data_IF_686941237890
#
_entry.id   IF_686941237890
#
_cell.length_a   1.000
_cell.length_b   1.000
_cell.length_c   1.000
_cell.angle_alpha   90.00
_cell.angle_beta   90.00
_cell.angle_gamma   90.00
#
_symmetry.space_group_name_H-M   'P 1'
#
loop_
_entity.id
_entity.type
_entity.pdbx_description
1 polymer ?
#
# COMPACT_ATOMS: atom_id res chain seq x y z
N UNK A 1 -0.26 -11.88 8.80
CA UNK A 1 -1.43 -10.92 8.68
C UNK A 1 -0.64 -9.14 9.09
N UNK A 2 -0.61 -8.54 7.90
CA UNK A 2 -0.42 -6.85 7.95
C UNK A 2 -1.07 -6.30 8.26
N UNK A 3 -1.32 -5.42 9.65
CA UNK A 3 -2.29 -4.91 9.84
C UNK A 3 -1.88 -3.20 9.80
N UNK A 4 -3.05 -2.45 10.40
CA UNK A 4 -2.41 -0.97 10.14
C UNK A 4 -1.59 -0.61 11.11
N UNK A 5 -1.31 -1.03 12.11
CA UNK A 5 -0.21 -0.90 12.92
C UNK A 5 0.98 -1.25 12.41
N UNK A 6 1.10 -2.35 11.39
CA UNK A 6 2.31 -2.43 11.10
C UNK A 6 3.22 -1.67 10.09
N UNK A 7 2.00 -0.91 9.53
CA UNK A 7 2.30 0.40 8.03
C UNK A 7 3.41 1.20 8.27
N UNK A 8 4.12 1.25 7.69
CA UNK A 8 5.31 2.61 7.67
C UNK A 8 4.21 4.25 6.99
N UNK A 9 4.50 5.32 7.35
CA UNK A 9 4.54 6.41 6.36
C UNK A 9 3.92 6.14 4.91
N UNK A 10 5.52 5.23 4.55
CA UNK A 10 5.54 5.16 2.79
C UNK A 10 4.29 4.26 2.96
N UNK A 11 3.73 3.12 3.60
CA UNK A 11 2.95 2.48 3.03
C UNK A 11 1.39 2.77 3.02
N UNK A 12 0.63 3.68 3.93
CA UNK A 12 0.16 4.28 4.14
C UNK A 12 -0.12 5.38 3.02
N UNK A 13 0.76 5.95 2.29
CA UNK A 13 0.83 6.74 1.13
C UNK A 13 0.90 5.88 -0.05
N UNK A 14 1.03 4.74 0.00
CA UNK A 14 0.98 4.08 -1.38
C UNK A 14 -0.64 3.86 -1.44
N UNK A 15 -0.86 3.54 0.16
CA UNK A 15 -2.34 2.69 -0.34
C UNK A 15 -3.17 3.85 -0.67
N UNK A 16 -3.48 4.98 -0.41
CA UNK A 16 -4.04 6.06 -0.36
C UNK A 16 -3.96 6.60 -2.03
N UNK A 17 -2.58 6.29 -2.94
CA UNK A 17 -2.43 6.25 -3.99
C UNK A 17 -3.59 4.80 -4.84
N UNK A 18 -2.97 3.62 -4.15
CA UNK A 18 -3.89 2.65 -4.54
C UNK A 18 -5.83 3.06 -4.52
N UNK A 19 -6.15 3.93 -3.97
CA UNK A 19 -7.59 3.79 -3.65
C UNK A 19 -7.76 4.77 -5.11
N UNK A 20 -6.93 5.45 -4.94
CA UNK A 20 -7.37 6.68 -6.20
C UNK A 20 -7.29 5.69 -7.99
N UNK A 21 -6.67 4.39 -7.50
CA UNK A 21 -6.23 3.89 -8.46
C UNK A 21 -5.27 3.17 -8.78
N UNK A 22 -4.66 2.52 -10.23
CA UNK A 22 -3.15 1.23 -10.59
C UNK A 22 -2.37 2.38 -10.19
N UNK A 23 -1.38 1.61 -9.50
CA UNK A 23 -0.19 2.22 -9.61
C UNK A 23 1.07 1.51 -9.66
N UNK A 24 2.29 1.79 -10.27
CA UNK A 24 3.33 1.48 -10.40
C UNK A 24 4.35 1.52 -9.43
N UNK A 25 5.57 0.90 -9.46
CA UNK A 25 6.86 1.55 -8.68
C UNK A 25 7.41 2.82 -8.98
N UNK A 26 6.99 3.29 -10.36
CA UNK A 26 7.75 4.24 -10.92
C UNK A 26 7.29 5.53 -10.47
N UNK A 27 5.57 5.50 -10.99
CA UNK A 27 5.02 6.16 -10.25
C UNK A 27 4.68 6.80 -9.07
N UNK A 28 4.06 5.72 -8.14
CA UNK A 28 4.60 5.75 -6.40
C UNK A 28 5.18 6.51 -6.34
N UNK A 29 6.62 6.35 -6.48
CA UNK A 29 8.07 6.90 -6.68
C UNK A 29 8.28 8.31 -6.49
N UNK A 30 7.49 8.80 -7.94
CA UNK A 30 7.18 9.87 -8.66
C UNK A 30 6.48 11.12 -7.26
N UNK A 31 5.46 10.13 -7.17
CA UNK A 31 4.54 10.98 -6.41
C UNK A 31 4.97 11.24 -4.83
N UNK A 32 5.57 10.29 -4.55
CA UNK A 32 5.93 10.24 -2.80
C UNK A 32 6.97 11.36 -2.83
N UNK A 33 8.22 11.28 -3.83
CA UNK A 33 9.27 12.40 -4.24
C UNK A 33 8.21 13.60 -3.19
N UNK A 34 6.96 14.27 -3.98
CA UNK A 34 6.20 15.20 -4.05
C UNK A 34 5.24 15.14 -2.65
N UNK A 35 4.79 14.30 -2.23
CA UNK A 35 3.89 14.16 -0.89
C UNK A 35 4.70 13.92 0.36
N UNK A 36 5.56 13.63 0.22
CA UNK A 36 6.08 12.82 1.51
C UNK A 36 7.48 12.90 1.37
N UNK A 37 8.59 12.12 0.87
CA UNK A 37 9.92 12.12 0.74
C UNK A 37 10.53 11.35 -0.41
N UNK A 38 12.01 11.69 -0.70
CA UNK A 38 12.65 10.73 -1.72
C UNK A 38 13.09 9.35 -1.23
N UNK A 39 12.28 8.28 -1.62
CA UNK A 39 12.88 7.30 -1.71
C UNK A 39 13.66 6.48 -3.21
N UNK A 40 14.41 5.26 -2.91
CA UNK A 40 14.92 4.55 -4.17
C UNK A 40 13.61 3.67 -4.71
N UNK A 41 13.75 3.28 -5.86
CA UNK A 41 12.63 2.24 -6.59
C UNK A 41 12.71 0.91 -6.04
N UNK A 42 13.79 0.68 -5.36
CA UNK A 42 13.83 -0.90 -5.20
C UNK A 42 13.03 -0.83 -3.37
N UNK A 43 12.87 0.25 -2.78
CA UNK A 43 12.47 0.19 -1.41
C UNK A 43 10.89 1.04 -1.60
N UNK A 44 10.18 1.48 -2.87
CA UNK A 44 9.01 1.60 -3.29
C UNK A 44 8.96 0.26 -3.38
N UNK A 45 9.53 -0.59 -4.67
CA UNK A 45 9.32 -2.25 -5.05
C UNK A 45 8.93 -3.13 -4.02
N UNK A 46 9.89 -3.04 -2.98
CA UNK A 46 10.00 -3.91 -1.45
C UNK A 46 8.91 -3.52 -0.76
N UNK A 47 8.30 -2.50 -0.56
CA UNK A 47 6.73 -2.01 -0.02
C UNK A 47 5.55 -2.65 -0.66
N UNK A 48 5.84 -2.60 -1.76
CA UNK A 48 4.44 -2.79 -2.35
C UNK A 48 4.31 -4.37 -2.44
N UNK A 49 5.47 -4.94 -2.95
CA UNK A 49 5.63 -6.45 -2.60
C UNK A 49 5.25 -6.71 -1.59
N UNK A 50 5.66 -6.71 -0.13
CA UNK A 50 5.20 -6.81 1.13
C UNK A 50 3.31 -7.05 1.25
N UNK A 51 2.95 -5.42 0.35
CA UNK A 51 1.90 -5.45 0.37
C UNK A 51 0.77 -6.47 -0.35
N UNK A 52 1.82 -7.49 -1.15
CA UNK A 52 1.01 -8.01 -1.95
C UNK A 52 1.12 -9.35 -1.63
N UNK A 53 2.38 -9.47 -0.86
CA UNK A 53 2.92 -10.58 0.79
C UNK A 53 1.34 -10.93 1.37
N UNK A 54 0.71 -9.59 1.61
CA UNK A 54 0.00 -9.30 2.65
C UNK A 54 -1.66 -9.74 2.30
N UNK A 55 -1.81 -9.44 0.79
CA UNK A 55 -2.78 -9.96 0.33
C UNK A 55 -3.56 -8.80 -0.28
N UNK A 56 -3.04 -7.57 0.50
CA UNK A 56 -3.33 -6.17 0.24
C UNK A 56 -3.76 -5.03 -1.18
N UNK A 57 -3.02 -6.04 -1.79
CA UNK A 57 -2.46 -5.52 -3.45
C UNK A 57 -2.36 -6.91 -4.20
N UNK A 58 -2.89 -6.57 -5.22
CA UNK A 58 -1.90 -7.41 -6.49
C UNK A 58 -1.59 -6.95 -7.98
N UNK A 59 -0.57 -7.80 -8.10
CA UNK A 59 0.13 -7.37 -8.89
C UNK A 59 0.11 -7.60 -10.36
N UNK A 60 -1.12 -7.20 -10.83
CA UNK A 60 -1.59 -7.99 -12.16
C UNK A 60 -0.29 -8.34 -13.21
N UNK A 61 -0.91 -9.64 -13.60
CA UNK A 61 -0.09 -10.28 -14.32
C UNK A 61 1.37 -10.46 -14.19
N UNK A 62 1.91 -9.66 -12.58
CA UNK A 62 3.35 -9.94 -12.56
C UNK A 62 4.33 -8.68 -13.44
N UNK A 63 3.54 -7.92 -13.88
CA UNK A 63 3.57 -6.35 -14.79
C UNK A 63 3.90 -5.64 -14.13
N UNK A 64 4.41 -5.51 -12.70
CA UNK A 64 4.90 -4.28 -12.20
C UNK A 64 3.24 -3.17 -11.91
N UNK A 65 2.08 -3.97 -12.15
CA UNK A 65 1.00 -2.62 -12.01
C UNK A 65 0.08 -3.24 -10.86
N UNK A 66 0.29 -2.43 -9.61
CA UNK A 66 -0.29 -2.78 -8.49
C UNK A 66 -1.73 -2.22 -8.40
N UNK A 67 -3.05 -2.98 -7.75
CA UNK A 67 -3.94 -2.67 -8.04
C UNK A 67 -4.85 -3.11 -5.99
N UNK A 68 -5.34 -1.92 -5.51
CA UNK A 68 -6.43 -2.19 -4.15
C UNK A 68 -6.59 -3.46 -4.23
N UNK A 69 -6.65 -4.58 -3.19
CA UNK A 69 -7.77 -5.90 -2.78
C UNK A 69 -8.36 -5.62 -1.92
N UNK A 70 -7.94 -5.19 -0.55
CA UNK A 70 -8.09 -5.40 0.90
C UNK A 70 -7.41 -4.30 1.31
N UNK A 71 -7.77 -3.11 2.15
CA UNK A 71 -7.09 -1.98 2.58
C UNK A 71 -6.95 -1.92 4.10
N UNK A 72 -5.62 -2.82 4.70
CA UNK A 72 -5.32 -3.12 6.15
C UNK A 72 -5.58 -1.70 6.91
N UNK A 73 -5.84 -1.12 6.51
CA UNK A 73 -5.90 0.77 6.98
C UNK A 73 -8.03 0.80 7.60
N UNK A 74 -8.56 0.16 7.36
CA UNK A 74 -9.68 -0.20 7.46
C UNK A 74 -10.25 -1.47 8.39
N UNK A 75 -9.50 -1.83 9.13
CA UNK A 75 -9.93 -3.22 9.98
C UNK A 75 -9.19 -2.58 11.41
N UNK A 76 -9.82 -1.29 12.03
CA UNK A 76 -10.38 -1.53 13.50
C UNK A 76 -10.97 -2.56 14.26
N UNK A 77 -10.98 -2.97 14.78
CA UNK A 77 -11.84 -4.07 15.68
C UNK A 77 -13.48 -4.06 14.82
N UNK A 78 -13.97 -4.87 14.52
CA UNK A 78 -15.54 -5.00 13.96
C UNK A 78 -16.36 -4.78 15.27
N UNK A 79 -16.17 -5.02 16.50
CA UNK A 79 -16.51 -5.53 18.08
C UNK A 79 -16.52 -4.70 18.89
N UNK A 80 -17.02 -3.12 18.66
CA UNK A 80 -17.54 -2.63 19.82
C UNK A 80 -18.71 -2.23 19.65
N UNK A 81 -19.87 -3.53 19.75
CA UNK A 81 -21.27 -3.43 20.01
C UNK A 81 -20.94 -4.53 21.25
N UNK A 82 -20.76 -4.10 22.29
CA UNK A 82 -21.49 -4.46 23.21
C UNK A 82 -22.15 -3.31 24.87
N UNK A 83 -23.12 -3.41 24.95
CA UNK A 83 -24.08 -2.55 25.75
C UNK A 83 -24.30 -1.37 25.96
#
# INVERSE_FOLDING_TARGET
MLTAADLRDVDEQLLEYLEEGRVTPRYARERLEEDLDEYSRGYVQQRLARLEEHQHVENLLGLGLYELVDDPRGVGDPDEHDD
#
